data_IF_260141050015
#
_entry.id   IF_260141050015
#
_cell.length_a   1.000
_cell.length_b   1.000
_cell.length_c   1.000
_cell.angle_alpha   90.00
_cell.angle_beta   90.00
_cell.angle_gamma   90.00
#
_symmetry.space_group_name_H-M   'P 1'
#
loop_
_entity.id
_entity.type
_entity.pdbx_description
1 polymer ?
#
# COMPACT_ATOMS: atom_id res chain seq x y z
N UNK A 1 -28.00 5.41 -3.05
CA UNK A 1 -26.60 6.24 -2.14
C UNK A 1 -26.49 5.07 -0.85
N UNK A 2 -27.69 4.66 -0.14
CA UNK A 2 -27.03 4.54 1.13
C UNK A 2 -26.97 2.55 0.96
N UNK A 3 -27.35 1.85 0.06
CA UNK A 3 -26.95 0.30 -0.18
C UNK A 3 -25.28 0.28 0.12
N UNK A 4 -24.67 1.58 -1.00
CA UNK A 4 -23.32 1.41 -0.78
C UNK A 4 -22.59 2.02 0.03
N UNK A 5 -23.12 2.91 0.79
CA UNK A 5 -22.86 3.41 2.48
C UNK A 5 -22.66 1.86 2.98
N UNK A 6 -23.76 1.45 3.52
CA UNK A 6 -24.11 0.01 4.17
C UNK A 6 -22.59 -0.96 3.77
N UNK A 7 -22.74 -1.62 2.87
CA UNK A 7 -21.78 -2.59 1.58
C UNK A 7 -20.30 -2.25 2.83
N UNK A 8 -19.90 -0.30 2.43
CA UNK A 8 -18.79 -0.29 2.82
C UNK A 8 -18.54 -0.54 4.20
N UNK A 9 -19.49 0.14 4.91
CA UNK A 9 -19.17 0.14 6.30
C UNK A 9 -19.04 -0.84 6.90
N UNK A 10 -20.05 -2.32 6.42
CA UNK A 10 -19.44 -3.62 6.79
C UNK A 10 -18.47 -4.42 6.41
N UNK A 11 -18.04 -3.53 5.09
CA UNK A 11 -16.52 -4.43 5.29
C UNK A 11 -15.56 -3.95 5.83
N UNK A 12 -15.72 -3.01 6.36
CA UNK A 12 -14.36 -2.19 7.10
C UNK A 12 -14.93 -2.84 8.58
N UNK A 13 -16.23 -2.83 9.08
CA UNK A 13 -16.32 -3.63 10.40
C UNK A 13 -16.09 -5.20 10.32
N UNK A 14 -15.92 -5.53 9.28
CA UNK A 14 -15.51 -7.27 8.95
C UNK A 14 -13.93 -6.81 9.18
N UNK A 15 -12.92 -6.26 8.27
CA UNK A 15 -11.95 -6.52 8.69
C UNK A 15 -11.40 -5.85 9.65
N UNK A 16 -11.73 -4.68 10.25
CA UNK A 16 -11.49 -4.43 12.28
C UNK A 16 -11.56 -5.28 12.62
N UNK A 17 -12.29 -6.21 12.71
CA UNK A 17 -12.40 -7.64 14.27
C UNK A 17 -11.47 -8.16 13.13
N UNK A 18 -10.81 -8.52 12.34
CA UNK A 18 -9.61 -9.45 11.96
C UNK A 18 -8.27 -9.22 12.39
N UNK A 19 -7.51 -10.23 13.16
CA UNK A 19 -6.33 -10.17 13.41
C UNK A 19 -5.05 -9.83 12.97
N UNK A 20 -5.46 -9.54 11.55
CA UNK A 20 -4.50 -9.79 10.68
C UNK A 20 -4.58 -8.04 10.24
N UNK A 21 -5.21 -7.14 10.22
CA UNK A 21 -5.00 -5.46 11.14
C UNK A 21 -3.96 -5.46 12.10
N UNK A 22 -4.39 -5.79 13.26
CA UNK A 22 -3.91 -5.57 14.46
C UNK A 22 -2.28 -6.35 14.29
N UNK A 23 -2.12 -7.24 13.51
CA UNK A 23 -0.83 -7.46 13.63
C UNK A 23 0.03 -6.43 12.07
N UNK A 24 -0.72 -6.10 11.36
CA UNK A 24 -0.15 -4.93 10.42
C UNK A 24 0.32 -3.79 11.03
N UNK A 25 -0.35 -3.15 12.18
CA UNK A 25 -0.23 -1.99 13.25
C UNK A 25 0.95 -2.47 14.65
N UNK A 26 0.77 -3.78 14.84
CA UNK A 26 2.12 -3.95 15.52
C UNK A 26 3.54 -3.99 15.23
N UNK A 27 3.40 -4.53 13.69
CA UNK A 27 4.68 -4.75 12.81
C UNK A 27 5.07 -3.84 12.00
N UNK A 28 3.87 -2.74 11.89
CA UNK A 28 4.81 -1.43 10.99
C UNK A 28 5.19 -0.59 12.66
N UNK A 29 4.72 -0.86 13.62
CA UNK A 29 4.95 0.12 14.74
C UNK A 29 6.26 -0.81 15.52
N UNK A 30 6.86 -1.69 15.74
CA UNK A 30 7.91 -2.70 15.81
C UNK A 30 8.89 -2.23 14.85
N UNK A 31 8.42 -2.14 13.42
CA UNK A 31 9.29 -1.86 12.57
C UNK A 31 9.97 -0.27 12.56
N UNK A 32 8.91 0.56 12.51
CA UNK A 32 9.78 1.81 12.90
C UNK A 32 10.38 1.98 14.42
N UNK A 33 9.88 1.35 15.58
CA UNK A 33 11.12 1.07 17.00
C UNK A 33 12.41 0.62 16.49
N UNK A 34 12.74 -0.07 15.75
CA UNK A 34 13.54 -0.90 15.23
C UNK A 34 14.67 0.15 14.45
N UNK A 35 14.00 0.92 13.48
CA UNK A 35 14.66 1.95 12.59
C UNK A 35 15.45 3.36 13.70
N UNK A 36 14.54 3.45 14.31
CA UNK A 36 14.82 4.51 15.43
C UNK A 36 15.84 3.78 16.46
N UNK A 37 15.79 2.75 16.94
CA UNK A 37 16.93 2.42 17.35
C UNK A 37 18.65 2.47 16.61
N UNK A 38 17.98 1.87 15.71
CA UNK A 38 19.52 1.25 14.99
C UNK A 38 20.14 3.56 14.27
N UNK A 39 18.80 3.83 13.82
CA UNK A 39 19.54 5.35 13.44
C UNK A 39 19.89 6.34 14.49
N UNK A 40 19.58 5.54 15.57
CA UNK A 40 19.86 6.36 17.26
C UNK A 40 21.17 5.94 17.46
N UNK A 41 21.62 4.43 17.54
CA UNK A 41 22.97 4.08 17.69
C UNK A 41 23.87 4.31 16.59
N UNK A 42 23.58 4.67 15.22
CA UNK A 42 24.28 5.09 14.87
C UNK A 42 24.91 6.65 14.54
N UNK A 43 24.11 7.30 15.11
CA UNK A 43 24.52 8.98 15.53
C UNK A 43 25.41 9.01 16.62
N UNK A 44 25.41 8.12 17.76
CA UNK A 44 25.58 8.71 19.26
C UNK A 44 26.78 7.75 19.07
N UNK A 45 27.07 6.64 18.93
CA UNK A 45 27.91 5.51 19.02
C UNK A 45 29.11 5.58 17.55
N UNK A 46 28.46 5.92 16.27
CA UNK A 46 29.39 5.82 14.98
C UNK A 46 30.24 7.15 14.93
N UNK A 47 29.22 8.20 15.32
CA UNK A 47 29.98 9.58 15.24
C UNK A 47 29.25 10.00 13.75
N UNK A 48 28.25 9.11 12.91
CA UNK A 48 27.98 9.52 11.54
C UNK A 48 26.65 10.12 11.55
N UNK A 49 26.38 11.06 10.89
CA UNK A 49 25.02 11.46 11.65
C UNK A 49 24.15 11.08 10.01
N UNK A 50 23.72 10.07 10.12
CA UNK A 50 23.06 8.83 9.00
C UNK A 50 21.82 9.92 8.56
N UNK A 51 20.60 10.75 8.93
CA UNK A 51 19.89 11.47 8.41
C UNK A 51 19.70 12.50 9.55
N UNK A 52 19.29 13.86 8.82
CA UNK A 52 18.53 15.09 9.06
C UNK A 52 17.26 14.44 9.93
N UNK A 53 16.40 15.16 10.74
CA UNK A 53 14.96 14.99 11.03
C UNK A 53 13.79 14.63 10.53
N UNK A 54 13.69 15.73 9.12
CA UNK A 54 12.90 15.29 8.32
C UNK A 54 12.83 13.89 7.35
N UNK A 55 14.49 13.72 7.19
CA UNK A 55 14.93 12.52 6.60
C UNK A 55 14.83 11.24 7.10
N UNK A 56 14.87 11.23 8.47
CA UNK A 56 14.20 9.93 9.16
C UNK A 56 12.84 9.60 8.46
N UNK A 57 11.75 10.27 8.83
CA UNK A 57 10.09 10.03 8.36
C UNK A 57 10.93 9.29 7.19
N UNK A 58 11.41 10.04 6.13
CA UNK A 58 10.99 9.66 4.24
C UNK A 58 11.33 8.66 4.44
N UNK A 59 12.92 8.35 5.21
CA UNK A 59 13.68 7.19 5.38
C UNK A 59 12.66 5.26 5.88
N UNK A 60 12.20 5.99 6.71
CA UNK A 60 11.51 4.93 7.22
C UNK A 60 9.89 4.50 6.13
N UNK A 61 9.39 5.85 5.61
CA UNK A 61 8.46 5.39 4.43
C UNK A 61 9.04 4.62 3.31
N UNK A 62 10.16 5.12 2.97
CA UNK A 62 10.83 4.35 1.78
C UNK A 62 11.16 2.84 2.25
N UNK A 63 11.63 2.46 3.24
CA UNK A 63 11.75 1.19 3.86
C UNK A 63 10.49 0.36 4.01
N UNK A 64 9.37 1.11 4.40
CA UNK A 64 7.96 -0.02 4.77
C UNK A 64 7.20 0.10 3.50
N UNK A 65 7.76 1.35 2.39
CA UNK A 65 6.85 0.98 1.10
C UNK A 65 7.14 -0.51 0.35
N UNK A 66 8.54 -0.44 0.12
CA UNK A 66 9.39 -1.61 -0.50
C UNK A 66 9.51 -3.10 0.56
N UNK A 67 8.50 -2.95 1.93
CA UNK A 67 8.55 -4.49 2.12
C UNK A 67 7.54 -5.08 2.87
N UNK A 68 6.79 -3.65 4.03
CA UNK A 68 5.86 -4.23 4.83
C UNK A 68 4.66 -3.54 4.23
N UNK A 69 4.46 -2.75 3.53
CA UNK A 69 3.28 -1.70 3.16
C UNK A 69 2.84 -2.99 1.96
N UNK A 70 3.53 -3.81 1.06
CA UNK A 70 3.27 -4.35 -0.01
C UNK A 70 2.73 -5.59 0.80
N UNK A 71 3.21 -6.28 1.61
CA UNK A 71 3.27 -7.14 2.17
C UNK A 71 2.03 -7.58 2.85
N UNK A 72 1.45 -6.39 3.60
CA UNK A 72 0.41 -6.20 4.60
C UNK A 72 -1.00 -6.16 4.10
N UNK A 73 -0.68 -5.25 2.50
CA UNK A 73 -1.64 -5.24 1.43
C UNK A 73 -2.33 -5.78 0.66
N UNK A 74 -1.27 -6.74 0.37
CA UNK A 74 -1.21 -8.51 -0.11
C UNK A 74 -1.97 -8.90 0.62
N UNK A 75 -1.58 -9.61 1.82
CA UNK A 75 -2.37 -10.30 3.00
C UNK A 75 -4.27 -9.50 3.16
N UNK A 76 -4.43 -8.22 2.98
CA UNK A 76 -5.84 -8.03 3.10
C UNK A 76 -6.22 -8.23 1.74
N UNK A 77 -6.09 -7.64 0.83
CA UNK A 77 -6.69 -8.32 -0.80
C UNK A 77 -7.05 -9.24 -0.88
N UNK A 78 -5.77 -10.76 -0.14
CA UNK A 78 -6.59 -12.12 -0.55
C UNK A 78 -7.72 -12.38 0.07
N UNK A 79 -7.64 -11.97 1.37
CA UNK A 79 -8.73 -12.28 2.53
C UNK A 79 -10.24 -11.65 2.35
N UNK A 80 -10.17 -10.52 1.89
CA UNK A 80 -11.24 -9.58 1.65
C UNK A 80 -11.78 -10.76 -0.04
N UNK A 81 -11.02 -10.78 -0.66
CA UNK A 81 -11.23 -11.79 -1.96
C UNK A 81 -10.98 -13.27 -2.41
N UNK A 82 -10.33 -13.60 -2.37
CA UNK A 82 -9.59 -15.19 -2.04
C UNK A 82 -10.64 -16.17 -0.84
N UNK A 83 -10.22 -15.18 0.07
CA UNK A 83 -10.78 -15.65 1.36
C UNK A 83 -12.08 -15.92 1.67
N UNK A 84 -13.06 -15.23 0.82
CA UNK A 84 -14.78 -14.82 1.22
C UNK A 84 -15.13 -16.37 0.00
N UNK A 85 -14.26 -16.66 -1.20
CA UNK A 85 -14.24 -17.82 -1.98
C UNK A 85 -13.70 -19.57 -1.39
N UNK A 86 -13.10 -19.04 -0.60
CA UNK A 86 -13.05 -20.03 0.07
C UNK A 86 -13.66 -20.40 1.45
N UNK A 87 -14.22 -19.41 2.22
CA UNK A 87 -15.51 -19.97 2.66
C UNK A 87 -16.60 -20.45 2.50
N UNK A 88 -16.67 -20.08 1.17
CA UNK A 88 -17.94 -20.29 0.77
C UNK A 88 -19.00 -19.30 0.37
N UNK A 89 -18.71 -18.13 1.75
CA UNK A 89 -19.80 -17.04 1.89
C UNK A 89 -19.50 -15.72 1.07
N UNK A 90 -19.20 -15.90 -0.37
CA UNK A 90 -19.56 -14.96 -1.40
C UNK A 90 -20.71 -15.37 -1.81
N UNK A 91 -21.42 -16.49 -2.06
CA UNK A 91 -22.84 -16.78 -2.10
C UNK A 91 -23.84 -15.93 -1.86
N UNK A 92 -23.60 -15.46 -0.44
CA UNK A 92 -24.51 -14.84 0.59
C UNK A 92 -24.26 -13.42 0.02
N UNK A 93 -23.10 -13.02 -0.15
CA UNK A 93 -22.41 -11.44 -0.69
C UNK A 93 -22.89 -11.28 -1.73
N UNK A 94 -22.98 -12.05 -2.91
CA UNK A 94 -23.63 -12.02 -3.95
C UNK A 94 -25.41 -12.06 -4.68
N UNK A 95 -25.80 -12.82 -3.65
CA UNK A 95 -27.09 -12.96 -3.61
C UNK A 95 -28.42 -12.00 -2.67
N UNK A 96 -26.79 -11.21 -2.39
CA UNK A 96 -28.09 -9.65 -1.26
C UNK A 96 -28.35 -8.88 -2.13
N UNK A 97 -28.98 -7.56 -1.99
CA UNK A 97 -29.71 -6.85 -2.65
C UNK A 97 -28.73 -5.40 -3.16
N UNK A 98 -27.18 -6.07 -3.24
CA UNK A 98 -26.45 -5.07 -3.69
C UNK A 98 -25.54 -5.79 -5.16
N UNK A 99 -26.10 -4.77 -5.86
CA UNK A 99 -25.22 -5.49 -7.53
C UNK A 99 -24.19 -4.94 -7.04
N UNK A 100 -23.60 -6.41 -8.10
CA UNK A 100 -22.01 -6.79 -8.01
C UNK A 100 -20.90 -5.54 -8.24
N UNK A 101 -20.81 -4.28 -9.05
CA UNK A 101 -20.49 -3.52 -8.73
C UNK A 101 -20.00 -2.69 -7.74
N UNK A 102 -21.30 -2.61 -6.99
CA UNK A 102 -21.14 -1.98 -5.41
C UNK A 102 -20.71 -2.60 -4.69
N UNK A 103 -20.71 -4.26 -4.95
CA UNK A 103 -19.90 -4.82 -3.74
C UNK A 103 -18.16 -4.87 -3.97
N UNK A 104 -17.83 -4.79 -5.27
CA UNK A 104 -16.72 -4.83 -5.89
C UNK A 104 -15.78 -3.42 -5.29
N UNK A 105 -16.57 -2.12 -5.82
CA UNK A 105 -16.10 -1.03 -5.61
C UNK A 105 -15.63 -0.54 -4.20
N UNK A 106 -17.07 -1.02 -3.46
CA UNK A 106 -16.86 -1.01 -1.92
C UNK A 106 -15.85 -1.84 -1.06
N UNK A 107 -15.25 -3.00 -1.15
CA UNK A 107 -14.30 -3.67 -1.38
C UNK A 107 -12.57 -3.00 -1.02
N UNK A 108 -12.62 -2.50 -2.90
CA UNK A 108 -11.90 -1.74 -3.14
C UNK A 108 -11.61 -0.30 -2.28
N UNK A 109 -12.57 0.18 -2.32
CA UNK A 109 -12.49 1.31 -0.86
C UNK A 109 -12.11 1.38 0.52
N UNK A 110 -12.48 -0.17 0.58
CA UNK A 110 -11.78 -0.94 1.95
C UNK A 110 -10.27 -0.49 1.97
N UNK A 111 -9.85 -1.40 1.16
CA UNK A 111 -8.51 -1.51 1.01
C UNK A 111 -8.11 -0.61 1.25
N UNK A 112 -8.55 0.70 0.24
CA UNK A 112 -7.82 2.01 0.14
C UNK A 112 -7.88 2.63 1.19
N UNK A 113 -8.86 2.55 2.32
CA UNK A 113 -8.73 3.38 3.65
C UNK A 113 -8.33 2.25 4.10
N UNK A 114 -7.78 0.97 4.57
CA UNK A 114 -6.54 0.64 5.02
C UNK A 114 -5.12 1.07 4.87
N UNK A 115 -4.90 1.00 3.45
CA UNK A 115 -3.96 2.07 2.90
C UNK A 115 -3.56 3.25 3.48
N UNK A 116 -4.26 4.00 3.64
CA UNK A 116 -4.39 5.24 3.68
C UNK A 116 -4.20 5.43 5.74
N UNK A 117 -5.23 4.35 6.28
CA UNK A 117 -4.92 4.48 8.03
C UNK A 117 -3.19 4.12 8.28
N UNK A 118 -2.99 2.92 7.61
CA UNK A 118 -1.66 2.35 7.85
C UNK A 118 -0.55 3.40 7.50
N UNK A 119 -1.28 4.43 6.71
CA UNK A 119 0.31 5.57 6.18
C UNK A 119 0.33 6.68 7.47
N UNK A 120 -0.79 6.59 7.76
CA UNK A 120 -1.14 8.42 8.62
C UNK A 120 -0.49 7.39 9.99
N UNK A 121 -1.02 6.10 10.60
CA UNK A 121 -0.19 5.85 11.42
C UNK A 121 1.34 5.50 11.84
N UNK A 122 2.05 5.07 10.20
CA UNK A 122 3.27 4.95 10.50
C UNK A 122 3.75 6.71 10.38
N UNK A 123 3.46 7.41 9.95
CA UNK A 123 3.24 8.82 9.77
C UNK A 123 4.02 9.63 10.49
N UNK A 124 2.68 9.40 11.88
CA UNK A 124 2.61 9.56 13.04
C UNK A 124 3.58 9.58 13.92
N UNK A 125 3.94 8.03 14.03
CA UNK A 125 5.08 7.05 14.71
C UNK A 125 6.63 7.34 13.89
N UNK A 126 6.59 7.64 13.19
CA UNK A 126 7.68 7.92 12.39
C UNK A 126 8.32 9.88 13.24
N UNK A 127 7.18 10.76 12.94
CA UNK A 127 7.21 11.62 13.49
C UNK A 127 7.81 12.05 15.11
N UNK A 128 6.73 11.22 15.74
CA UNK A 128 7.58 11.37 16.98
C UNK A 128 8.93 10.81 17.13
N UNK A 129 8.93 9.79 16.59
CA UNK A 129 10.90 9.00 16.95
C UNK A 129 11.66 10.13 16.03
N UNK A 130 11.17 11.05 15.15
CA UNK A 130 11.73 11.68 14.61
C UNK A 130 12.24 12.88 15.52
N UNK A 131 11.61 13.22 16.13
CA UNK A 131 12.06 14.20 17.48
C UNK A 131 12.70 13.67 19.02
N UNK A 132 12.62 12.74 18.96
CA UNK A 132 13.32 12.16 19.76
C UNK A 132 14.63 11.84 19.23
N UNK A 133 15.48 11.42 18.12
CA UNK A 133 16.27 11.22 17.47
C UNK A 133 17.30 12.63 17.10
N UNK A 134 16.54 13.34 16.67
CA UNK A 134 17.27 14.83 16.60
C UNK A 134 15.82 16.63 17.34
N UNK A 135 16.15 16.75 17.87
CA UNK A 135 15.96 18.07 18.77
C UNK A 135 15.55 19.14 17.55
N UNK A 136 15.54 18.82 16.73
CA UNK A 136 15.06 19.99 15.77
C UNK A 136 13.55 19.55 14.88
N UNK A 137 12.80 20.43 14.63
CA UNK A 137 11.37 20.09 14.37
C UNK A 137 11.36 20.29 12.89
N UNK A 138 10.94 18.75 12.59
CA UNK A 138 11.01 17.92 11.50
C UNK A 138 10.16 19.14 10.31
N UNK A 139 10.33 19.53 9.40
CA UNK A 139 9.68 19.61 8.08
C UNK A 139 8.29 19.27 8.24
N UNK A 140 7.26 18.77 8.71
CA UNK A 140 5.66 18.33 8.53
C UNK A 140 5.25 18.29 6.98
N UNK A 141 5.58 19.75 6.24
CA UNK A 141 4.58 19.92 5.09
C UNK A 141 5.47 18.92 4.12
N UNK A 142 7.20 18.70 4.17
CA UNK A 142 7.16 17.84 3.37
C UNK A 142 7.06 16.23 3.62
N UNK A 143 6.97 16.17 4.71
CA UNK A 143 6.67 14.49 5.20
C UNK A 143 4.91 14.27 4.70
N UNK A 144 4.12 15.18 5.22
CA UNK A 144 2.97 15.04 4.84
C UNK A 144 2.17 14.78 3.07
N UNK A 145 3.26 15.77 2.15
CA UNK A 145 3.28 15.24 1.21
C UNK A 145 3.99 14.27 0.39
N UNK A 146 4.94 13.38 0.93
CA UNK A 146 5.70 12.27 0.74
C UNK A 146 4.68 10.88 0.91
N UNK A 147 4.02 11.09 2.20
CA UNK A 147 3.15 10.05 2.37
C UNK A 147 1.89 10.31 1.90
N UNK A 148 1.27 11.55 1.78
CA UNK A 148 0.05 11.71 0.05
C UNK A 148 0.50 10.66 -0.66
N UNK A 149 1.86 11.19 -1.52
CA UNK A 149 1.83 10.63 -2.73
C UNK A 149 2.48 9.27 -2.62
N UNK A 150 2.75 8.75 -1.62
CA UNK A 150 3.03 6.92 -1.52
C UNK A 150 2.19 6.37 -1.57
N UNK A 151 0.47 6.68 -1.47
CA UNK A 151 -0.45 5.96 -1.52
C UNK A 151 -1.02 5.84 -2.62
N UNK A 152 -0.53 6.28 -3.95
CA UNK A 152 -0.79 6.28 -5.24
C UNK A 152 -0.47 4.75 -5.90
N UNK A 153 1.40 4.74 -5.74
CA UNK A 153 2.01 3.17 -5.96
C UNK A 153 1.59 1.94 -5.18
N UNK A 154 1.10 1.98 -4.04
CA UNK A 154 0.71 0.92 -3.02
C UNK A 154 -0.09 0.42 -3.36
N UNK A 155 -1.66 1.59 -3.79
CA UNK A 155 -3.04 1.32 -4.27
C UNK A 155 -3.04 0.49 -5.69
N UNK A 156 -2.29 1.29 -6.85
CA UNK A 156 -1.88 0.16 -7.62
C UNK A 156 -1.43 -1.23 -7.62
N UNK A 157 -0.22 -1.50 -6.60
CA UNK A 157 -0.28 -2.74 -6.15
C UNK A 157 -1.05 -3.55 -5.85
N UNK A 158 -2.54 -2.87 -4.93
CA UNK A 158 -3.39 -3.59 -3.93
C UNK A 158 -4.46 -4.16 -5.03
N UNK A 159 -4.20 -3.29 -6.37
CA UNK A 159 -5.45 -3.43 -7.73
C UNK A 159 -4.89 -4.79 -8.11
N UNK A 160 -3.30 -4.61 -8.46
CA UNK A 160 -3.11 -5.99 -9.25
C UNK A 160 -3.07 -7.22 -8.21
N UNK A 161 -3.10 -7.26 -6.69
CA UNK A 161 -3.23 -8.23 -5.80
C UNK A 161 -4.77 -8.66 -6.00
N UNK A 162 -5.62 -7.84 -6.32
CA UNK A 162 -7.16 -7.58 -6.21
C UNK A 162 -7.33 -8.22 -7.52
N UNK A 163 -6.54 -8.34 -8.84
CA UNK A 163 -6.96 -9.27 -10.22
C UNK A 163 -6.54 -10.57 -10.15
N UNK A 164 -5.47 -10.61 -9.21
CA UNK A 164 -4.74 -12.26 -8.96
C UNK A 164 -5.66 -12.76 -7.99
N UNK A 165 -6.18 -12.22 -6.87
CA UNK A 165 -6.99 -12.83 -6.21
C UNK A 165 -7.73 -13.09 -6.93
N UNK A 166 -8.70 -12.52 -7.98
CA UNK A 166 -9.63 -13.10 -8.90
C UNK A 166 -9.24 -14.08 -9.82
N UNK A 167 -8.09 -13.92 -10.01
CA UNK A 167 -7.60 -15.49 -11.01
C UNK A 167 -7.69 -16.41 -10.49
N UNK A 168 -7.32 -16.74 -8.91
CA UNK A 168 -6.66 -17.55 -8.03
C UNK A 168 -8.12 -18.02 -7.38
N UNK A 169 -8.41 -19.37 -7.39
CA UNK A 169 -9.71 -19.92 -6.31
C UNK A 169 -9.08 -20.07 -4.61
N UNK A 170 -7.66 -19.83 -4.92
CA UNK A 170 -7.24 -20.24 -3.30
C UNK A 170 -6.54 -19.33 -2.43
N UNK A 171 -6.35 -18.93 -1.34
CA UNK A 171 -5.60 -17.84 -0.66
C UNK A 171 -4.29 -18.28 -0.85
N UNK A 172 -3.81 -19.26 -0.51
CA UNK A 172 -2.55 -19.58 -0.66
C UNK A 172 -1.76 -19.52 -1.52
N UNK A 173 -2.55 -19.84 -2.74
CA UNK A 173 -1.80 -19.81 -4.07
C UNK A 173 -2.02 -17.66 -5.18
N UNK A 174 -2.44 -17.59 -4.47
CA UNK A 174 -3.44 -15.96 -4.46
C UNK A 174 -1.79 -15.35 -3.79
N UNK A 175 -1.39 -15.47 -2.60
CA UNK A 175 -0.29 -15.14 -1.78
C UNK A 175 0.92 -15.19 -2.63
N UNK A 176 1.20 -16.65 -2.46
CA UNK A 176 2.89 -17.07 -3.33
C UNK A 176 2.29 -16.31 -5.01
N UNK A 177 1.97 -16.29 -5.87
CA UNK A 177 1.43 -15.50 -6.73
C UNK A 177 1.92 -13.86 -6.70
N UNK A 178 1.05 -13.09 -5.64
CA UNK A 178 1.33 -12.25 -5.49
C UNK A 178 2.62 -11.37 -5.21
N UNK A 179 3.14 -12.26 -4.42
CA UNK A 179 4.57 -11.97 -3.44
C UNK A 179 5.72 -12.17 -4.89
N UNK A 180 5.39 -13.31 -5.41
CA UNK A 180 6.67 -13.79 -6.87
C UNK A 180 6.02 -12.29 -8.18
N UNK A 181 5.19 -11.85 -7.74
CA UNK A 181 5.09 -11.26 -9.43
C UNK A 181 5.65 -9.64 -8.45
N UNK A 182 5.52 -8.94 -7.41
CA UNK A 182 6.61 -8.27 -6.80
C UNK A 182 7.96 -8.56 -6.45
N UNK A 183 8.22 -9.87 -5.91
CA UNK A 183 9.66 -9.74 -6.36
C UNK A 183 10.26 -9.98 -7.67
N UNK A 184 9.69 -10.40 -8.72
CA UNK A 184 9.43 -10.08 -10.61
C UNK A 184 9.96 -8.66 -10.48
N UNK A 185 9.21 -7.80 -10.61
CA UNK A 185 8.90 -6.48 -11.16
C UNK A 185 10.19 -5.87 -10.05
N UNK A 186 10.02 -6.06 -8.60
CA UNK A 186 11.50 -5.38 -7.92
C UNK A 186 12.69 -5.88 -8.34
N UNK A 187 13.34 -7.22 -8.75
CA UNK A 187 14.02 -7.59 -9.84
C UNK A 187 14.02 -6.94 -10.47
N UNK A 188 13.38 -7.03 -12.15
CA UNK A 188 13.13 -6.57 -13.59
C UNK A 188 13.76 -4.85 -13.10
N UNK A 189 13.31 -4.02 -12.08
CA UNK A 189 13.44 -2.88 -11.70
C UNK A 189 15.66 -2.52 -11.63
N UNK A 190 15.87 -3.75 -11.45
CA UNK A 190 17.77 -3.71 -11.50
C UNK A 190 18.24 -4.34 -12.10
N UNK A 191 18.06 -4.96 -12.89
CA UNK A 191 18.28 -5.43 -14.36
C UNK A 191 18.01 -4.50 -15.55
N UNK A 192 17.16 -3.74 -15.57
CA UNK A 192 16.90 -3.33 -16.66
C UNK A 192 16.09 -1.56 -16.41
N UNK A 193 17.06 -0.73 -16.37
CA UNK A 193 17.40 0.66 -16.16
C UNK A 193 16.03 1.02 -17.06
N UNK A 194 16.16 0.79 -18.57
CA UNK A 194 15.78 1.26 -19.48
C UNK A 194 14.09 1.22 -19.82
N UNK A 195 13.54 -0.06 -18.58
CA UNK A 195 12.06 -0.59 -18.50
C UNK A 195 11.59 0.23 -17.16
N UNK A 196 12.82 0.56 -16.42
CA UNK A 196 12.25 1.56 -15.01
C UNK A 196 11.32 2.41 -14.89
N UNK A 197 10.86 3.41 -16.36
CA UNK A 197 10.17 4.10 -16.01
C UNK A 197 8.65 3.71 -16.26
N UNK A 198 8.31 2.53 -16.69
CA UNK A 198 7.19 1.80 -16.99
C UNK A 198 6.77 0.75 -15.60
N UNK A 199 7.60 0.69 -14.73
CA UNK A 199 7.12 -0.70 -14.07
C UNK A 199 6.72 -0.03 -12.69
N UNK A 200 5.57 -0.51 -12.59
CA UNK A 200 4.72 0.29 -11.38
C UNK A 200 5.57 0.06 -9.98
N UNK A 201 6.62 -0.64 -9.61
CA UNK A 201 7.76 -0.59 -8.33
C UNK A 201 8.65 -0.11 -8.54
N UNK A 202 8.97 0.71 -9.96
CA UNK A 202 9.89 1.68 -9.62
C UNK A 202 9.24 3.36 -8.87
N UNK A 203 8.01 2.94 -9.33
CA UNK A 203 7.26 4.38 -8.79
C UNK A 203 6.97 4.85 -7.19
N UNK A 204 7.83 3.60 -6.13
CA UNK A 204 7.12 3.82 -5.15
C UNK A 204 7.71 4.75 -4.64
N UNK A 205 9.19 5.29 -5.17
CA UNK A 205 10.15 6.21 -4.35
C UNK A 205 9.68 7.46 -5.20
N UNK A 206 9.14 7.89 -6.17
CA UNK A 206 8.52 8.98 -6.85
C UNK A 206 8.22 10.22 -5.91
N UNK A 207 7.80 10.00 -4.59
CA UNK A 207 7.63 11.08 -3.77
C UNK A 207 9.10 12.03 -3.75
N UNK A 208 10.53 11.38 -3.53
CA UNK A 208 11.30 11.89 -3.58
C UNK A 208 11.76 13.18 -4.58
N UNK A 209 10.85 12.77 -5.94
CA UNK A 209 10.94 13.61 -7.12
C UNK A 209 10.45 15.22 -7.15
N UNK A 210 9.63 15.11 -5.90
CA UNK A 210 9.17 16.45 -5.05
C UNK A 210 9.89 17.30 -4.27
N UNK A 211 10.94 16.30 -3.54
CA UNK A 211 11.49 16.09 -2.21
C UNK A 211 12.90 16.73 -2.96
N UNK A 212 13.10 16.73 -3.92
CA UNK A 212 14.60 17.31 -4.39
C UNK A 212 14.55 18.37 -5.10
N UNK A 213 16.35 19.60 -4.94
CA UNK A 213 16.28 20.56 -4.99
C UNK A 213 15.80 21.20 -6.13
N UNK A 214 15.68 20.18 -7.39
CA UNK A 214 14.86 20.59 -8.66
C UNK A 214 13.74 19.84 -8.99
N UNK A 215 12.63 20.57 -9.35
CA UNK A 215 11.42 19.91 -8.92
C UNK A 215 11.19 20.11 -10.79
N UNK A 216 11.51 18.51 -11.80
CA UNK A 216 10.93 18.21 -12.90
C UNK A 216 9.22 18.28 -13.04
N UNK A 217 8.77 18.99 -13.32
CA UNK A 217 6.85 19.08 -13.37
C UNK A 217 6.80 17.90 -14.40
N UNK A 218 7.17 18.33 -15.25
CA UNK A 218 7.00 17.18 -16.54
C UNK A 218 7.04 15.54 -16.08
N UNK A 219 7.95 15.11 -15.78
CA UNK A 219 8.38 13.98 -14.75
C UNK A 219 7.27 13.65 -13.84
N UNK A 220 6.77 14.25 -12.96
CA UNK A 220 5.89 14.18 -12.14
C UNK A 220 4.85 13.65 -12.48
N UNK A 221 4.32 14.35 -13.40
CA UNK A 221 3.23 14.39 -14.48
C UNK A 221 2.25 13.25 -15.21
N UNK A 222 4.08 12.78 -15.97
CA UNK A 222 4.44 11.95 -16.84
C UNK A 222 4.11 10.36 -15.84
N UNK A 223 4.48 10.16 -14.55
CA UNK A 223 4.31 8.78 -13.70
C UNK A 223 2.89 9.07 -13.17
N UNK A 224 2.34 10.19 -12.96
CA UNK A 224 1.27 10.02 -12.43
C UNK A 224 -0.11 9.91 -13.14
N UNK A 225 0.25 10.22 -14.72
CA UNK A 225 -0.75 9.74 -15.80
C UNK A 225 -0.21 8.87 -16.11
N UNK A 226 0.57 7.80 -15.97
CA UNK A 226 0.85 6.05 -16.23
C UNK A 226 0.30 5.52 -14.69
N UNK A 227 0.08 6.03 -13.24
CA UNK A 227 0.12 5.52 -12.10
C UNK A 227 -1.67 5.63 -12.22
N UNK A 228 -2.41 6.55 -12.68
CA UNK A 228 -3.82 6.80 -12.91
C UNK A 228 -4.00 5.89 -14.61
N UNK A 229 -3.20 5.88 -15.38
CA UNK A 229 -3.87 4.38 -16.66
C UNK A 229 -3.84 3.19 -16.16
N UNK A 230 -2.69 2.93 -15.32
CA UNK A 230 -2.72 1.38 -14.35
C UNK A 230 -3.94 1.37 -13.74
N UNK A 231 -4.69 2.32 -12.70
CA UNK A 231 -5.40 2.52 -11.93
C UNK A 231 -6.66 2.11 -12.53
N UNK A 232 -7.11 3.13 -13.58
CA UNK A 232 -8.04 2.43 -14.37
C UNK A 232 -8.52 1.44 -14.91
N UNK A 233 -7.20 0.76 -15.73
CA UNK A 233 -7.19 -0.47 -16.57
C UNK A 233 -7.27 -1.69 -15.24
N UNK A 234 -6.52 -2.09 -14.47
CA UNK A 234 -6.69 -2.83 -13.24
C UNK A 234 -8.03 -2.72 -12.52
N UNK A 235 -8.68 -1.37 -12.21
CA UNK A 235 -10.10 -1.62 -12.03
C UNK A 235 -11.01 -2.51 -12.84
N UNK A 236 -11.06 -1.63 -14.19
CA UNK A 236 -11.86 -2.49 -15.07
C UNK A 236 -11.90 -3.87 -15.37
N UNK A 237 -10.29 -4.36 -15.55
CA UNK A 237 -9.60 -5.84 -15.26
C UNK A 237 -10.62 -7.02 -14.35
N UNK A 238 -10.25 -6.03 -12.89
CA UNK A 238 -10.88 -6.88 -11.61
C UNK A 238 -11.97 -6.85 -11.27
N UNK A 239 -12.80 -5.85 -12.00
CA UNK A 239 -13.98 -5.93 -12.31
C UNK A 239 -14.61 -6.89 -13.30
N UNK A 240 -14.48 -7.44 -14.55
CA UNK A 240 -14.41 -8.03 -15.84
C UNK A 240 -14.53 -9.32 -14.74
N UNK A 241 -13.52 -9.56 -14.72
CA UNK A 241 -13.38 -11.12 -13.55
C UNK A 241 -14.08 -11.18 -12.62
N UNK A 242 -14.35 -10.29 -11.83
CA UNK A 242 -15.51 -10.52 -10.37
C UNK A 242 -16.70 -10.45 -11.14
N UNK A 243 -17.45 -10.15 -12.35
CA UNK A 243 -18.96 -10.52 -12.90
C UNK A 243 -18.74 -12.01 -13.73
N UNK A 244 -17.78 -11.99 -14.26
CA UNK A 244 -17.80 -13.41 -14.82
C UNK A 244 -17.64 -14.84 -14.00
N UNK A 245 -17.06 -14.27 -12.65
CA UNK A 245 -17.33 -15.55 -11.72
C UNK A 245 -18.07 -15.88 -11.50
N UNK A 246 -18.65 -17.14 -12.07
CA UNK A 246 -20.00 -17.93 -11.29
C UNK A 246 -19.78 -18.61 -10.76
N UNK A 247 -20.94 -19.05 -9.86
CA UNK A 247 -20.73 -19.50 -7.92
C UNK A 247 -21.13 -20.54 -8.20
#
# INVERSE_FOLDING_TARGET
MEIFKAVYINEIFKISKKKKITAALIFSALSVIVLAIVVYSLNNFAGIRVTGSSEFSIMVLTILSYSIFPLFTTFICIDMFAGEFADHTIKVTLTGPASRIKVFLGKVLTVATFIIGNLVFVMVLSVIASLFINRNIPNLFKIIISYIMAFMPIFIFALIVILISNITKGTTSAFMLSIFMFLVFNGLNLVFPQIKSFLFTSTFDWYRLILGNYINFSKILRIFLILLGYGIMLIAAGYYLFEKKDI
#
